data_IF_171593394281
#
_entry.id   IF_171593394281
#
_cell.length_a   1.000
_cell.length_b   1.000
_cell.length_c   1.000
_cell.angle_alpha   90.00
_cell.angle_beta   90.00
_cell.angle_gamma   90.00
#
_symmetry.space_group_name_H-M   'P 1'
#
loop_
_entity.id
_entity.type
_entity.pdbx_description
1 polymer ?
#
# COMPACT_ATOMS: atom_id res chain seq x y z
N UNK A 1 -12.27 0.79 18.15
CA UNK A 1 -12.27 1.56 17.26
C UNK A 1 -11.79 2.66 17.33
N UNK A 2 -11.08 3.29 18.75
CA UNK A 2 -10.12 4.60 18.57
C UNK A 2 -8.94 4.37 18.01
N UNK A 3 -8.36 3.22 18.33
CA UNK A 3 -7.29 3.01 17.85
C UNK A 3 -6.47 2.95 16.59
N UNK A 4 -7.91 2.59 15.60
CA UNK A 4 -7.84 2.29 13.83
C UNK A 4 -8.44 3.87 13.45
N UNK A 5 -9.23 4.19 14.16
CA UNK A 5 -9.28 6.07 13.41
C UNK A 5 -7.95 6.21 13.70
N UNK A 6 -7.60 6.67 14.72
CA UNK A 6 -6.01 7.54 15.21
C UNK A 6 -4.78 6.72 14.19
N UNK A 7 -5.06 5.52 13.92
CA UNK A 7 -3.77 5.10 12.77
C UNK A 7 -3.99 5.50 11.48
N UNK A 8 -5.52 5.47 11.13
CA UNK A 8 -5.91 5.94 10.04
C UNK A 8 -5.58 7.72 10.13
N UNK A 9 -5.75 8.69 10.55
CA UNK A 9 -5.78 9.98 10.79
C UNK A 9 -4.40 10.40 11.22
N UNK A 10 -3.10 9.40 11.45
CA UNK A 10 -1.95 9.82 11.50
C UNK A 10 -0.82 9.47 10.45
N UNK A 11 -1.62 8.14 9.49
CA UNK A 11 -1.45 8.07 8.21
C UNK A 11 -2.04 8.64 7.17
N UNK A 12 -2.65 9.30 7.14
CA UNK A 12 -2.83 10.58 6.36
C UNK A 12 -2.58 12.12 6.45
N UNK A 13 -2.07 12.27 7.89
CA UNK A 13 -1.30 13.31 8.14
C UNK A 13 0.13 13.38 7.27
N UNK A 14 -0.07 14.54 6.57
CA UNK A 14 1.16 14.73 5.65
C UNK A 14 1.96 13.72 4.74
N UNK A 15 1.07 12.84 4.07
CA UNK A 15 1.03 11.66 3.33
C UNK A 15 1.86 11.99 2.11
N UNK A 16 1.60 13.60 1.70
CA UNK A 16 2.24 13.67 0.29
C UNK A 16 3.30 14.81 0.77
N UNK A 17 3.86 14.98 1.81
CA UNK A 17 4.38 16.11 2.61
C UNK A 17 6.04 15.57 1.94
N UNK A 18 6.22 14.10 2.34
CA UNK A 18 7.35 13.84 1.99
C UNK A 18 8.25 13.43 0.66
N UNK A 19 9.42 13.37 0.00
CA UNK A 19 9.83 12.63 -0.90
C UNK A 19 9.44 11.34 -0.75
N UNK A 20 9.65 11.32 -2.17
CA UNK A 20 9.12 9.54 -2.39
C UNK A 20 10.54 8.79 -2.31
N UNK A 21 10.31 8.25 -1.10
CA UNK A 21 11.66 6.66 -0.54
C UNK A 21 11.63 5.35 -1.80
N UNK A 22 13.34 5.29 -1.39
CA UNK A 22 13.29 4.61 -2.65
C UNK A 22 13.02 3.44 -3.23
N UNK A 23 12.37 2.14 -2.51
CA UNK A 23 10.70 1.27 -2.72
C UNK A 23 9.77 2.12 -2.75
N UNK A 24 9.19 3.41 -2.31
CA UNK A 24 8.05 4.02 -3.43
C UNK A 24 8.22 3.66 -4.59
N UNK A 25 9.59 4.27 -4.96
CA UNK A 25 10.01 4.58 -6.04
C UNK A 25 9.79 3.29 -7.08
N UNK A 26 10.34 2.08 -6.49
CA UNK A 26 10.00 1.00 -7.59
C UNK A 26 8.18 1.01 -7.63
N UNK A 27 7.64 1.11 -6.62
CA UNK A 27 6.41 0.44 -6.55
C UNK A 27 5.97 1.56 -6.94
N UNK A 28 5.55 2.70 -7.26
CA UNK A 28 5.56 3.94 -8.44
C UNK A 28 5.73 3.87 -10.34
N UNK A 29 7.28 3.32 -10.27
CA UNK A 29 7.91 2.49 -11.58
C UNK A 29 6.65 1.42 -11.99
N UNK A 30 6.56 0.51 -10.92
CA UNK A 30 5.55 -0.52 -11.31
C UNK A 30 4.43 -0.72 -11.87
N UNK A 31 3.66 0.51 -10.77
CA UNK A 31 2.21 0.87 -11.12
C UNK A 31 2.05 1.92 -12.81
N UNK A 32 3.57 2.25 -13.23
CA UNK A 32 3.84 2.84 -14.14
C UNK A 32 3.75 1.76 -15.31
N UNK A 33 3.86 0.85 -15.61
CA UNK A 33 4.23 -0.25 -16.56
C UNK A 33 3.27 -0.70 -17.43
N UNK A 34 3.15 -1.05 -18.69
CA UNK A 34 2.41 -1.39 -19.29
C UNK A 34 2.19 -3.35 -18.63
N UNK A 35 1.09 -3.58 -19.62
CA UNK A 35 0.87 -4.76 -18.82
C UNK A 35 1.58 -5.90 -19.66
N UNK A 36 2.77 -6.01 -21.01
CA UNK A 36 3.71 -6.70 -20.84
C UNK A 36 4.77 -6.78 -20.31
N UNK A 37 4.75 -5.44 -19.90
CA UNK A 37 6.56 -4.83 -19.48
C UNK A 37 5.61 -5.83 -17.23
N UNK A 38 5.07 -5.55 -17.24
CA UNK A 38 4.23 -6.07 -15.43
C UNK A 38 4.56 -7.45 -16.12
N UNK A 39 3.81 -8.43 -17.19
CA UNK A 39 4.04 -9.79 -17.15
C UNK A 39 5.71 -10.65 -17.14
N UNK A 40 6.29 -9.32 -17.89
CA UNK A 40 7.82 -9.88 -18.42
C UNK A 40 8.30 -9.59 -16.98
N UNK A 41 8.52 -8.87 -15.66
CA UNK A 41 8.59 -8.59 -14.22
C UNK A 41 7.90 -9.82 -13.60
N UNK A 42 6.98 -10.46 -13.89
CA UNK A 42 6.39 -11.27 -12.74
C UNK A 42 7.24 -12.34 -13.30
N UNK A 43 7.36 -12.60 -14.64
CA UNK A 43 8.98 -13.90 -14.61
C UNK A 43 9.78 -14.24 -13.95
N UNK A 44 10.17 -12.57 -13.23
CA UNK A 44 11.26 -12.67 -12.88
C UNK A 44 11.47 -13.06 -11.22
N UNK A 45 10.24 -12.86 -10.43
CA UNK A 45 10.02 -12.49 -9.19
C UNK A 45 9.20 -13.57 -8.65
N UNK A 46 9.86 -13.97 -7.62
CA UNK A 46 8.63 -15.09 -6.61
C UNK A 46 7.26 -14.61 -6.58
N UNK A 47 6.51 -15.47 -6.28
CA UNK A 47 4.94 -15.24 -6.16
C UNK A 47 4.76 -14.19 -5.24
N UNK A 48 5.19 -13.68 -4.34
CA UNK A 48 5.35 -12.87 -2.49
C UNK A 48 5.46 -10.99 -3.78
N UNK A 49 6.30 -11.11 -4.47
CA UNK A 49 7.02 -9.60 -5.00
C UNK A 49 5.95 -9.60 -6.19
N UNK A 50 5.45 -10.40 -6.90
CA UNK A 50 4.77 -10.83 -8.05
C UNK A 50 3.55 -10.25 -7.55
N UNK A 51 2.57 -11.07 -6.29
CA UNK A 51 1.62 -10.33 -5.89
C UNK A 51 1.34 -9.25 -5.43
N UNK A 52 2.53 -8.66 -5.02
CA UNK A 52 2.44 -7.49 -4.48
C UNK A 52 2.70 -6.23 -5.35
N UNK A 53 3.82 -6.29 -6.86
CA UNK A 53 3.14 -5.87 -8.14
C UNK A 53 2.30 -5.85 -8.94
N UNK A 54 1.33 -6.57 -8.92
CA UNK A 54 -0.06 -6.75 -9.56
C UNK A 54 -0.56 -5.91 -8.59
N UNK A 55 -0.83 -6.35 -7.28
CA UNK A 55 -1.80 -5.24 -6.28
C UNK A 55 -1.27 -4.14 -6.47
N UNK A 56 -0.22 -3.42 -6.42
CA UNK A 56 0.06 -2.07 -7.52
C UNK A 56 0.28 -1.32 -8.43
N UNK A 57 0.34 -2.13 -9.57
CA UNK A 57 0.02 -1.86 -10.58
C UNK A 57 -1.54 -1.81 -11.09
N UNK A 58 -2.58 -2.32 -10.37
CA UNK A 58 -3.85 -2.36 -9.63
C UNK A 58 -4.50 -1.19 -9.85
N UNK A 59 -3.68 -0.61 -8.18
CA UNK A 59 -3.89 0.60 -7.66
C UNK A 59 -3.56 1.66 -8.60
N UNK A 60 -2.89 1.52 -9.19
CA UNK A 60 -2.47 2.59 -10.24
C UNK A 60 -3.50 2.49 -11.31
N UNK A 61 -3.90 1.81 -12.16
CA UNK A 61 -4.83 1.63 -13.36
C UNK A 61 -5.87 2.11 -12.57
N UNK A 62 -6.63 1.86 -11.23
CA UNK A 62 -7.90 2.36 -10.73
C UNK A 62 -7.81 3.36 -9.97
N UNK A 63 -6.85 4.24 -9.54
CA UNK A 63 -6.71 5.33 -8.57
C UNK A 63 -5.79 6.36 -9.39
N UNK A 64 -5.06 5.77 -10.32
CA UNK A 64 -3.99 6.86 -10.68
C UNK A 64 -2.54 6.96 -10.08
N UNK A 65 -1.57 7.13 -10.56
CA UNK A 65 -0.31 7.00 -10.40
C UNK A 65 0.31 8.62 -9.56
N UNK A 66 -0.10 8.73 -8.23
CA UNK A 66 0.03 9.74 -7.53
C UNK A 66 0.90 9.40 -5.98
N UNK A 67 1.89 10.17 -5.92
CA UNK A 67 2.17 9.86 -4.00
C UNK A 67 0.44 9.52 -2.81
N UNK A 68 -0.72 10.35 -3.02
CA UNK A 68 -1.47 9.77 -2.11
C UNK A 68 -2.03 8.91 -2.76
N UNK A 69 -2.24 8.33 -3.97
CA UNK A 69 -2.77 7.38 -4.16
C UNK A 69 -1.98 6.10 -4.20
N UNK A 70 -1.13 5.98 -4.52
CA UNK A 70 -0.33 4.68 -3.72
C UNK A 70 0.27 4.69 -2.31
N UNK A 71 0.29 5.78 -1.59
CA UNK A 71 0.28 5.65 -0.44
C UNK A 71 -0.79 5.61 0.54
N UNK A 72 -1.82 5.69 0.10
CA UNK A 72 -3.49 5.56 0.63
C UNK A 72 -3.29 3.88 1.00
N UNK A 73 -3.32 2.86 -0.06
CA UNK A 73 -3.49 1.45 0.93
C UNK A 73 -2.98 0.92 1.90
N UNK A 74 -1.42 1.37 2.14
CA UNK A 74 -0.62 1.29 3.11
C UNK A 74 -1.55 1.70 4.72
N UNK A 75 -1.80 3.07 4.11
CA UNK A 75 -2.44 3.94 5.42
C UNK A 75 -4.01 3.15 5.82
N UNK A 76 -4.45 2.63 5.26
CA UNK A 76 -5.70 1.42 5.21
C UNK A 76 -4.99 0.48 5.75
N UNK A 77 -4.18 -0.24 5.15
CA UNK A 77 -3.73 -1.62 5.68
C UNK A 77 -3.34 -1.35 7.30
N UNK A 78 -2.79 -0.39 8.34
CA UNK A 78 -2.35 -0.28 9.15
C UNK A 78 -3.52 -0.01 10.10
N UNK A 79 -4.32 0.90 9.48
CA UNK A 79 -5.81 1.65 10.25
C UNK A 79 -6.20 -0.13 10.57
N UNK A 80 -6.74 -1.52 9.78
CA UNK A 80 -7.16 -2.67 9.63
C UNK A 80 -6.34 -3.28 10.43
N UNK A 81 -5.07 -3.29 10.67
CA UNK A 81 -4.39 -3.88 11.51
C UNK A 81 -4.70 -4.11 12.94
N UNK A 82 -4.42 -1.86 13.04
CA UNK A 82 -4.58 -1.58 13.86
C UNK A 82 -6.23 -1.79 14.95
N UNK A 83 -6.63 -2.06 14.47
CA UNK A 83 -8.92 -2.80 14.51
C UNK A 83 -8.14 -3.95 14.99
N UNK A 84 -7.75 -4.90 14.10
CA UNK A 84 -7.71 -6.50 14.24
C UNK A 84 -6.93 -6.60 15.43
N UNK A 85 -5.60 -5.79 16.50
CA UNK A 85 -4.98 -6.30 17.12
C UNK A 85 -5.68 -5.49 18.45
N UNK A 86 -6.64 -4.16 18.31
CA UNK A 86 -7.60 -3.59 19.27
C UNK A 86 -8.76 -4.87 19.64
N UNK A 87 -9.10 -5.38 18.70
CA UNK A 87 -9.97 -6.38 18.77
C UNK A 87 -9.22 -7.90 19.50
N UNK A 88 -8.39 -8.46 18.75
CA UNK A 88 -7.53 -9.14 19.75
C UNK A 88 -7.69 -9.38 21.54
N UNK A 89 -6.90 -7.86 21.44
CA UNK A 89 -6.78 -7.75 23.03
C UNK A 89 -7.88 -7.26 23.69
N UNK A 90 -9.03 -7.25 23.03
CA UNK A 90 -9.61 -7.55 23.76
C UNK A 90 -10.39 -8.69 24.04
N UNK A 91 -10.15 -9.91 23.16
CA UNK A 91 -10.47 -11.32 23.62
C UNK A 91 -9.73 -11.68 24.73
N UNK A 92 -8.50 -11.32 25.11
CA UNK A 92 -7.38 -11.61 25.80
C UNK A 92 -7.58 -11.42 27.50
N UNK A 93 -8.88 -11.14 27.44
CA UNK A 93 -9.75 -10.29 29.08
C UNK A 93 -10.66 -10.75 29.00
#
# INVERSE_FOLDING_TARGET
MGASVAALVLGLEGITGPSTWTDEIVTIDVARRSRPQLMQLLQQVDAVYGLHYVFVYLTGQVAGVSEFAMRLPSAIAVAAAAAGLSWLGRLQY
#
